data_IF_892370137209
#
_entry.id   IF_892370137209
#
_cell.length_a   1.000
_cell.length_b   1.000
_cell.length_c   1.000
_cell.angle_alpha   90.00
_cell.angle_beta   90.00
_cell.angle_gamma   90.00
#
_symmetry.space_group_name_H-M   'P 1'
#
loop_
_entity.id
_entity.type
_entity.pdbx_description
1 polymer ?
#
# COMPACT_ATOMS: atom_id res chain seq x y z
N UNK A 1 -17.88 -6.59 9.37
CA UNK A 1 -16.88 -5.65 9.18
C UNK A 1 -17.07 -4.39 9.69
N UNK A 2 -15.45 -3.33 9.97
CA UNK A 2 -15.32 -2.36 10.96
C UNK A 2 -15.26 -1.60 10.20
N UNK A 3 -15.21 -1.57 8.88
CA UNK A 3 -15.47 -0.22 8.53
C UNK A 3 -16.46 0.17 6.86
N UNK A 4 -16.86 0.99 6.69
CA UNK A 4 -17.43 1.40 5.25
C UNK A 4 -16.39 1.72 4.26
N UNK A 5 -15.63 2.52 4.58
CA UNK A 5 -14.67 3.31 3.52
C UNK A 5 -13.38 2.29 3.60
N UNK A 6 -12.68 2.56 2.38
CA UNK A 6 -10.93 2.37 2.29
C UNK A 6 -9.98 2.63 3.37
N UNK A 7 -10.00 1.70 4.56
CA UNK A 7 -8.92 2.10 5.27
C UNK A 7 -7.67 0.99 5.13
N UNK A 8 -6.85 1.86 5.66
CA UNK A 8 -5.75 1.03 5.38
C UNK A 8 -4.80 0.93 6.73
N UNK A 9 -4.15 -0.04 7.45
CA UNK A 9 -3.25 0.21 8.28
C UNK A 9 -2.21 1.34 8.35
N UNK A 10 -1.87 2.17 9.57
CA UNK A 10 -0.60 2.29 9.41
C UNK A 10 0.66 2.16 9.49
N UNK A 11 0.96 0.73 8.68
CA UNK A 11 1.72 -0.02 9.17
C UNK A 11 3.63 0.56 9.26
N UNK A 12 3.69 1.83 8.57
CA UNK A 12 4.79 2.87 8.66
C UNK A 12 4.95 3.28 10.07
N UNK A 13 4.33 3.65 10.33
CA UNK A 13 3.69 4.43 11.66
C UNK A 13 4.58 2.93 12.87
N UNK A 14 3.28 1.97 12.56
CA UNK A 14 3.71 0.64 13.26
C UNK A 14 4.39 -0.03 13.29
N UNK A 15 5.75 0.30 12.58
CA UNK A 15 6.87 -0.83 12.36
C UNK A 15 6.35 -2.15 12.06
N UNK A 16 5.43 -2.10 11.05
CA UNK A 16 4.78 -4.01 11.05
C UNK A 16 5.89 -4.68 10.45
N UNK A 17 6.03 -5.71 10.52
CA UNK A 17 6.68 -6.57 10.01
C UNK A 17 6.60 -7.58 9.15
N UNK A 18 7.24 -7.58 8.06
CA UNK A 18 6.68 -8.71 6.83
C UNK A 18 7.48 -9.99 6.96
N UNK A 19 7.42 -10.53 8.05
CA UNK A 19 7.82 -12.00 8.64
C UNK A 19 6.96 -12.80 7.97
N UNK A 20 5.68 -12.68 8.07
CA UNK A 20 4.56 -13.58 7.94
C UNK A 20 4.85 -14.35 6.73
N UNK A 21 3.99 -15.67 6.76
CA UNK A 21 4.06 -16.57 5.42
C UNK A 21 2.76 -17.39 5.51
N UNK A 22 2.12 -17.54 4.05
CA UNK A 22 0.87 -17.82 4.24
C UNK A 22 0.21 -18.36 2.34
N UNK A 23 -0.60 -19.61 2.27
CA UNK A 23 -0.47 -19.79 1.15
C UNK A 23 -1.18 -18.96 0.31
N UNK A 24 -0.86 -18.62 -0.88
CA UNK A 24 -1.33 -17.78 -1.77
C UNK A 24 -3.28 -18.19 -2.22
N UNK A 25 -4.16 -17.24 -1.89
CA UNK A 25 -5.65 -17.52 -2.02
C UNK A 25 -5.63 -16.44 -3.32
N UNK A 26 -5.96 -17.63 -4.17
CA UNK A 26 -6.33 -16.68 -5.77
C UNK A 26 -8.17 -17.50 -5.96
N UNK A 27 -9.21 -16.34 -6.33
CA UNK A 27 -10.39 -16.44 -6.17
C UNK A 27 -11.05 -17.72 -4.76
N UNK A 28 -10.70 -17.30 -3.93
CA UNK A 28 -11.28 -17.94 -2.59
C UNK A 28 -10.32 -19.37 -2.60
N UNK A 29 -9.98 -19.90 -3.45
CA UNK A 29 -9.10 -21.27 -3.22
C UNK A 29 -7.94 -20.75 -2.85
N UNK A 30 -7.35 -22.05 -2.43
CA UNK A 30 -5.59 -22.11 -1.80
C UNK A 30 -4.50 -22.56 -2.77
N UNK A 31 -3.98 -22.07 -3.32
CA UNK A 31 -2.95 -22.64 -4.75
C UNK A 31 -1.62 -23.18 -3.49
N UNK A 32 -1.07 -23.70 -4.50
CA UNK A 32 0.30 -24.63 -4.22
C UNK A 32 1.80 -23.30 -3.72
N UNK A 33 1.05 -21.81 -4.16
CA UNK A 33 2.44 -21.04 -4.20
C UNK A 33 2.28 -20.23 -2.44
N UNK A 34 3.63 -20.10 -1.69
CA UNK A 34 3.46 -19.66 -0.38
C UNK A 34 3.84 -17.94 -0.56
N UNK A 35 2.92 -16.69 0.11
CA UNK A 35 3.36 -15.46 -0.07
C UNK A 35 3.55 -15.50 1.29
N UNK A 36 4.42 -14.12 1.28
CA UNK A 36 5.15 -13.21 2.71
C UNK A 36 3.98 -12.30 2.44
N UNK A 37 4.10 -12.36 3.81
CA UNK A 37 2.56 -11.03 4.43
C UNK A 37 3.06 -9.75 5.44
N UNK A 38 2.27 -8.77 5.36
CA UNK A 38 2.64 -7.92 6.38
C UNK A 38 1.95 -8.58 8.40
N UNK A 39 2.32 -8.84 9.15
CA UNK A 39 2.17 -9.39 10.45
C UNK A 39 1.40 -7.70 10.93
N UNK A 40 0.36 -7.22 11.72
CA UNK A 40 0.16 -6.48 12.11
C UNK A 40 0.22 -6.20 13.54
N UNK A 41 1.00 -5.02 13.83
CA UNK A 41 1.52 -4.90 15.40
C UNK A 41 0.05 -3.91 15.65
N UNK A 42 -0.32 -4.34 17.33
CA UNK A 42 -1.34 -3.63 17.56
C UNK A 42 -1.15 -2.26 18.36
N UNK A 43 -0.73 -1.70 17.03
CA UNK A 43 -1.22 0.14 16.96
C UNK A 43 -2.44 0.32 15.93
N UNK A 44 -3.29 1.22 17.01
CA UNK A 44 -4.84 1.62 16.02
C UNK A 44 -5.13 2.71 15.41
N UNK A 45 -3.60 2.64 14.55
CA UNK A 45 -3.63 4.06 13.32
C UNK A 45 -3.92 3.30 12.28
N UNK A 46 -4.84 4.26 11.98
CA UNK A 46 -5.30 3.79 10.23
C UNK A 46 -5.11 5.31 9.52
N UNK A 47 -4.75 4.87 7.81
CA UNK A 47 -4.68 5.88 7.16
C UNK A 47 -6.48 5.82 5.65
N UNK A 48 -6.75 6.58 5.54
CA UNK A 48 -7.78 6.65 4.54
C UNK A 48 -7.54 7.47 3.45
N UNK A 49 -7.86 6.20 2.65
CA UNK A 49 -7.65 6.36 1.35
C UNK A 49 -8.75 7.43 0.93
N UNK A 50 -8.56 8.81 0.96
CA UNK A 50 -9.31 9.71 0.44
C UNK A 50 -9.68 9.77 -1.15
N UNK A 51 -8.44 9.45 -1.87
CA UNK A 51 -9.33 8.96 -3.38
C UNK A 51 -10.15 8.06 -3.69
N UNK A 52 -10.14 7.18 -2.86
CA UNK A 52 -11.52 5.95 -3.03
C UNK A 52 -12.75 6.22 -3.13
N UNK A 53 -13.07 7.71 -2.65
CA UNK A 53 -14.05 8.38 -2.44
C UNK A 53 -14.43 9.02 -3.53
N UNK A 54 -16.00 9.00 -4.25
CA UNK A 54 -16.52 9.66 -5.39
C UNK A 54 -16.36 11.32 -5.54
N UNK A 55 -16.69 11.72 -4.62
CA UNK A 55 -16.44 13.10 -4.35
C UNK A 55 -15.05 13.56 -3.32
N UNK A 56 -13.74 12.81 -3.74
CA UNK A 56 -12.67 13.33 -3.17
C UNK A 56 -12.35 14.58 -3.40
N UNK A 57 -12.76 15.45 -3.84
CA UNK A 57 -12.55 16.78 -4.22
C UNK A 57 -12.96 17.59 -3.17
N UNK A 58 -14.12 17.67 -3.04
CA UNK A 58 -14.87 18.19 -1.79
C UNK A 58 -14.24 17.89 -0.25
N UNK A 59 -13.75 16.55 -0.24
CA UNK A 59 -13.00 16.23 0.84
C UNK A 59 -11.75 17.40 1.31
N UNK A 60 -10.94 17.10 -0.16
CA UNK A 60 -9.85 17.81 -0.16
C UNK A 60 -10.06 19.53 -0.03
N UNK A 61 -10.75 20.34 0.05
CA UNK A 61 -11.21 21.58 -0.14
C UNK A 61 -11.43 21.94 1.62
N UNK A 62 -12.10 20.85 2.24
CA UNK A 62 -12.32 21.19 3.70
C UNK A 62 -11.13 20.64 4.59
N UNK A 63 -10.28 19.67 4.21
CA UNK A 63 -9.27 19.22 4.82
C UNK A 63 -8.09 19.97 5.50
N UNK A 64 -7.65 20.32 6.34
CA UNK A 64 -5.99 20.62 6.57
C UNK A 64 -4.99 19.98 5.14
N UNK A 65 -4.45 20.84 4.87
CA UNK A 65 -3.28 20.17 3.60
C UNK A 65 -2.57 19.18 4.57
N UNK A 66 -2.22 19.48 5.38
CA UNK A 66 -0.93 18.11 6.09
C UNK A 66 -1.80 16.99 6.35
N UNK A 67 -2.99 16.75 6.26
CA UNK A 67 -3.52 15.77 6.06
C UNK A 67 -3.83 14.84 4.99
N UNK A 68 -4.40 15.48 3.83
CA UNK A 68 -4.08 15.24 2.73
C UNK A 68 -3.01 15.44 1.63
N UNK A 69 -2.13 15.95 1.99
CA UNK A 69 -0.24 16.34 1.29
C UNK A 69 -0.47 14.74 1.08
N UNK A 70 0.15 14.35 -0.28
CA UNK A 70 0.52 13.51 -0.74
C UNK A 70 2.38 13.21 -0.10
N UNK A 71 2.37 12.44 0.60
CA UNK A 71 4.21 12.14 0.69
C UNK A 71 5.09 11.55 -0.44
N UNK A 72 5.77 12.28 -0.41
CA UNK A 72 6.58 11.46 -1.70
C UNK A 72 6.70 10.09 -1.17
N UNK A 73 6.66 9.26 -1.68
CA UNK A 73 8.15 7.62 -1.30
C UNK A 73 9.25 7.94 -1.60
N UNK A 74 9.66 9.03 -3.02
CA UNK A 74 10.78 8.80 -3.30
C UNK A 74 10.83 10.69 -4.01
N UNK A 75 12.02 10.91 -3.28
CA UNK A 75 11.87 12.50 -3.66
C UNK A 75 12.32 12.86 -5.47
N UNK A 76 13.02 11.83 -6.01
CA UNK A 76 13.55 11.96 -7.63
C UNK A 76 12.95 10.72 -7.94
N UNK A 77 11.20 11.26 -8.50
CA UNK A 77 10.62 10.42 -9.15
C UNK A 77 10.95 9.74 -10.10
N UNK A 78 11.65 10.62 -10.88
CA UNK A 78 11.71 10.16 -12.46
C UNK A 78 12.59 9.30 -12.27
N UNK A 79 13.99 9.43 -11.03
CA UNK A 79 15.57 9.02 -11.28
C UNK A 79 14.88 7.06 -10.88
N UNK A 80 13.95 6.85 -9.45
CA UNK A 80 13.09 6.10 -9.24
C UNK A 80 12.36 5.13 -10.24
N UNK A 81 11.57 5.77 -11.40
CA UNK A 81 11.09 5.22 -12.41
C UNK A 81 11.85 4.33 -13.07
N UNK A 82 12.72 5.26 -13.65
CA UNK A 82 13.86 4.56 -14.48
C UNK A 82 14.53 3.75 -13.91
N UNK A 83 14.87 3.63 -12.72
CA UNK A 83 15.51 3.02 -11.97
C UNK A 83 14.72 1.38 -11.80
N UNK A 84 13.47 1.37 -11.50
CA UNK A 84 12.77 0.10 -11.26
C UNK A 84 12.61 -0.17 -12.61
N UNK A 85 11.69 0.24 -13.41
CA UNK A 85 11.61 -0.32 -15.51
C UNK A 85 13.05 -0.72 -15.98
N UNK A 86 14.40 -0.59 -15.27
CA UNK A 86 15.02 -1.05 -15.79
C UNK A 86 15.44 -2.60 -14.77
N UNK A 87 14.95 -2.32 -14.03
CA UNK A 87 14.72 -4.12 -13.19
C UNK A 87 13.85 -4.66 -13.54
N UNK A 88 12.66 -4.19 -13.92
CA UNK A 88 11.95 -5.11 -14.55
C UNK A 88 11.89 -5.34 -15.72
N UNK A 89 12.73 -4.75 -16.52
CA UNK A 89 13.25 -5.45 -18.14
C UNK A 89 14.20 -6.86 -17.98
N UNK A 90 15.20 -6.25 -16.61
CA UNK A 90 16.39 -7.65 -16.46
C UNK A 90 15.71 -8.87 -16.28
N UNK A 91 14.72 -8.44 -15.29
CA UNK A 91 14.10 -9.87 -14.55
C UNK A 91 13.31 -10.67 -15.70
N UNK A 92 12.58 -9.91 -16.47
CA UNK A 92 11.44 -10.24 -17.54
C UNK A 92 12.47 -10.79 -18.67
N UNK A 93 13.33 -10.94 -18.57
CA UNK A 93 14.50 -11.03 -19.72
C UNK A 93 15.03 -12.49 -18.97
N UNK A 94 15.47 -12.60 -18.06
CA UNK A 94 15.87 -14.33 -17.50
C UNK A 94 14.62 -14.99 -16.69
N UNK A 95 13.50 -14.75 -17.06
CA UNK A 95 12.87 -16.12 -17.37
C UNK A 95 12.77 -16.31 -18.27
#
# INVERSE_FOLDING_TARGET
IKFKFNIQHDCRSAKCDAAGVRLCIQERVESDQMENYIIHKSLDRFLINTHAFHNAHLLRAILPRDLIALIPLFTERRVKHDELATQLRENVSTR
#
